data_IF_558654566703
#
_entry.id   IF_558654566703
#
_cell.length_a   1.000
_cell.length_b   1.000
_cell.length_c   1.000
_cell.angle_alpha   90.00
_cell.angle_beta   90.00
_cell.angle_gamma   90.00
#
_symmetry.space_group_name_H-M   'P 1'
#
loop_
_entity.id
_entity.type
_entity.pdbx_description
1 polymer ?
#
# COMPACT_ATOMS: atom_id res chain seq x y z
N UNK A 1 19.94 28.11 35.05
CA UNK A 1 18.49 28.47 33.90
C UNK A 1 17.31 26.99 34.36
N UNK A 2 16.84 27.24 35.10
CA UNK A 2 15.32 27.01 35.21
C UNK A 2 14.73 26.65 34.24
N UNK A 3 15.00 25.30 33.62
CA UNK A 3 13.65 24.59 32.85
C UNK A 3 12.80 25.46 32.90
N UNK A 4 11.57 26.21 32.24
CA UNK A 4 10.02 26.52 32.88
C UNK A 4 9.60 25.01 32.51
N UNK A 5 8.64 24.95 32.94
CA UNK A 5 8.15 23.29 32.70
C UNK A 5 7.25 23.72 32.10
N UNK A 6 7.30 22.65 30.55
CA UNK A 6 6.57 23.10 29.42
C UNK A 6 5.08 22.99 29.81
N UNK A 7 4.30 23.76 30.25
CA UNK A 7 2.84 23.98 30.24
C UNK A 7 2.29 23.31 29.08
N UNK A 8 1.90 22.37 29.49
CA UNK A 8 1.04 21.37 28.07
C UNK A 8 -0.04 22.14 27.57
N UNK A 9 0.01 22.76 26.25
CA UNK A 9 -1.02 23.47 25.62
C UNK A 9 -2.42 22.67 26.10
N UNK A 10 -3.01 23.96 25.94
CA UNK A 10 -4.61 23.79 26.11
C UNK A 10 -5.39 22.94 25.61
N UNK A 11 -5.72 22.22 25.87
CA UNK A 11 -7.08 20.83 25.37
C UNK A 11 -7.67 22.03 23.75
N UNK A 12 -8.22 22.81 24.40
CA UNK A 12 -9.11 23.80 23.45
C UNK A 12 -7.86 24.73 22.42
N UNK A 13 -7.29 24.54 22.71
CA UNK A 13 -6.09 25.58 21.83
C UNK A 13 -6.05 24.57 20.54
N UNK A 14 -5.22 23.66 21.20
CA UNK A 14 -4.30 22.37 20.41
C UNK A 14 -6.04 21.63 19.84
N UNK A 15 -6.84 21.68 19.46
CA UNK A 15 -8.46 21.49 19.33
C UNK A 15 -8.60 22.52 17.62
N UNK A 16 -7.95 23.74 17.60
CA UNK A 16 -8.26 24.38 16.90
C UNK A 16 -7.64 24.15 15.51
N UNK A 17 -6.05 23.07 15.23
CA UNK A 17 -5.86 23.20 14.21
C UNK A 17 -6.35 21.95 13.51
N UNK A 18 -6.73 21.16 14.74
CA UNK A 18 -7.59 19.76 14.04
C UNK A 18 -8.83 20.24 13.17
N UNK A 19 -9.41 21.26 13.76
CA UNK A 19 -10.76 21.64 13.43
C UNK A 19 -10.56 22.17 12.41
N UNK A 20 -9.80 23.31 12.03
CA UNK A 20 -9.20 23.67 10.34
C UNK A 20 -9.04 22.80 9.68
N UNK A 21 -8.22 21.87 10.18
CA UNK A 21 -7.56 20.65 9.15
C UNK A 21 -8.99 19.90 8.64
N UNK A 22 -10.36 19.64 9.11
CA UNK A 22 -11.53 18.83 9.49
C UNK A 22 -11.65 19.52 8.05
N UNK A 23 -11.84 21.35 8.52
CA UNK A 23 -13.21 21.58 8.17
C UNK A 23 -12.58 22.01 6.49
N UNK A 24 -11.38 22.16 6.40
CA UNK A 24 -10.53 22.70 5.29
C UNK A 24 -10.91 21.05 4.02
N UNK A 25 -10.41 19.59 4.47
CA UNK A 25 -10.85 18.37 4.01
C UNK A 25 -12.04 18.20 3.58
N UNK A 26 -13.06 18.50 4.65
CA UNK A 26 -14.38 18.70 4.16
C UNK A 26 -14.54 19.87 2.72
N UNK A 27 -14.27 20.63 2.86
CA UNK A 27 -14.40 21.88 1.76
C UNK A 27 -13.41 20.99 0.47
N UNK A 28 -12.54 20.70 0.51
CA UNK A 28 -11.71 19.80 -0.33
C UNK A 28 -12.43 18.78 -1.15
N UNK A 29 -12.75 17.76 -0.24
CA UNK A 29 -13.35 16.62 -0.84
C UNK A 29 -14.56 17.31 -1.44
N UNK A 30 -15.48 18.50 -1.15
CA UNK A 30 -16.92 18.61 -1.43
C UNK A 30 -16.57 19.23 -2.91
N UNK A 31 -15.37 19.89 -2.94
CA UNK A 31 -14.88 20.56 -4.39
C UNK A 31 -14.96 19.58 -5.43
N UNK A 32 -13.69 18.86 -4.80
CA UNK A 32 -13.16 18.12 -6.08
C UNK A 32 -13.06 16.74 -5.78
N UNK A 33 -13.87 15.74 -5.41
CA UNK A 33 -14.51 14.60 -5.04
C UNK A 33 -13.26 13.51 -4.71
N UNK A 34 -13.23 12.78 -5.66
CA UNK A 34 -11.88 12.17 -5.94
C UNK A 34 -10.53 12.40 -6.17
N UNK A 35 -10.64 14.17 -6.94
CA UNK A 35 -9.49 14.34 -7.34
C UNK A 35 -8.73 15.09 -5.71
N UNK A 36 -9.68 15.19 -4.95
CA UNK A 36 -9.01 15.95 -3.37
C UNK A 36 -7.79 15.47 -3.03
N UNK A 37 -7.09 14.37 -3.56
CA UNK A 37 -5.64 13.75 -3.32
C UNK A 37 -4.69 14.49 -3.68
N UNK A 38 -4.59 15.31 -5.67
CA UNK A 38 -3.85 15.48 -6.31
C UNK A 38 -3.77 17.10 -6.29
N UNK A 39 -3.72 17.66 -4.76
CA UNK A 39 -3.13 18.93 -4.50
C UNK A 39 -3.91 19.54 -3.35
N UNK A 40 -5.34 19.37 -3.42
CA UNK A 40 -5.90 19.86 -2.15
C UNK A 40 -5.55 19.00 -0.77
N UNK A 41 -6.06 18.12 -0.48
CA UNK A 41 -5.20 17.60 0.36
C UNK A 41 -3.95 18.18 1.42
N UNK A 42 -2.91 18.38 0.51
CA UNK A 42 -1.85 18.71 0.79
C UNK A 42 -1.69 20.08 1.29
N UNK A 43 -2.77 21.15 -0.10
CA UNK A 43 -2.74 22.16 0.97
C UNK A 43 -3.59 22.51 2.05
N UNK A 44 -4.90 21.73 2.34
CA UNK A 44 -5.55 21.68 3.58
C UNK A 44 -4.13 20.98 5.10
N UNK A 45 -3.52 20.29 4.34
CA UNK A 45 -2.43 19.48 5.87
C UNK A 45 -1.20 20.94 6.14
N UNK A 46 -1.02 21.75 4.89
CA UNK A 46 -0.18 22.46 5.13
C UNK A 46 -0.67 24.18 5.56
N UNK A 47 -2.05 24.21 5.59
CA UNK A 47 -2.41 25.12 5.86
C UNK A 47 -2.73 24.98 7.09
N UNK A 48 -3.10 23.85 8.12
CA UNK A 48 -3.62 23.64 9.29
C UNK A 48 -2.18 23.58 9.73
N UNK A 49 -1.19 22.86 9.85
CA UNK A 49 0.23 23.25 9.58
C UNK A 49 0.50 24.85 9.83
N UNK A 50 0.57 25.35 9.47
CA UNK A 50 0.55 26.77 9.42
C UNK A 50 -0.03 27.62 10.44
N UNK A 51 -1.71 27.51 11.17
CA UNK A 51 -1.98 27.56 12.06
C UNK A 51 -1.55 27.22 13.44
N UNK A 52 -1.19 25.93 13.31
CA UNK A 52 -0.57 25.30 14.57
C UNK A 52 0.66 25.84 15.09
N UNK A 53 1.93 25.99 13.79
CA UNK A 53 2.57 26.95 14.00
C UNK A 53 2.42 28.47 14.50
N UNK A 54 1.34 29.38 14.31
CA UNK A 54 1.26 30.47 14.41
C UNK A 54 0.40 30.25 15.70
N UNK A 55 -0.15 29.80 16.19
CA UNK A 55 -0.64 29.26 17.31
C UNK A 55 0.47 29.02 18.48
N UNK A 56 1.50 28.16 18.08
CA UNK A 56 2.33 27.55 19.27
C UNK A 56 3.76 29.21 19.49
N UNK A 57 3.74 29.96 17.97
CA UNK A 57 4.90 31.29 17.95
C UNK A 57 3.69 32.12 19.13
N UNK A 58 2.54 32.17 18.93
CA UNK A 58 1.67 33.53 18.96
C UNK A 58 1.33 33.50 20.83
N UNK A 59 0.61 32.12 21.13
CA UNK A 59 -0.09 31.90 22.41
C UNK A 59 1.13 31.13 23.74
N UNK A 60 1.86 30.09 22.93
CA UNK A 60 2.76 29.72 23.89
C UNK A 60 4.40 30.14 23.86
N UNK A 61 4.61 31.30 22.85
CA UNK A 61 5.65 31.74 22.59
C UNK A 61 6.61 31.02 22.41
N UNK A 62 6.92 30.01 21.72
CA UNK A 62 7.66 28.84 21.13
C UNK A 62 9.05 29.56 20.60
N UNK A 63 10.40 29.74 20.66
CA UNK A 63 10.80 30.15 19.11
C UNK A 63 11.10 28.91 18.30
N UNK A 64 11.06 29.42 17.00
CA UNK A 64 10.69 28.92 15.72
C UNK A 64 12.05 27.81 15.63
N UNK A 65 13.25 27.96 16.40
CA UNK A 65 14.66 27.09 16.25
C UNK A 65 13.96 25.58 16.98
N UNK A 66 13.00 25.88 17.88
CA UNK A 66 12.33 24.58 18.60
C UNK A 66 11.30 23.75 17.25
N UNK A 67 10.65 24.37 16.86
CA UNK A 67 9.55 24.20 16.08
C UNK A 67 10.29 23.42 14.39
N UNK A 68 11.45 24.40 13.86
CA UNK A 68 12.30 23.93 13.24
C UNK A 68 12.94 22.53 13.20
N UNK A 69 13.51 22.67 14.20
CA UNK A 69 13.92 21.42 14.80
C UNK A 69 12.74 19.72 14.84
N UNK A 70 11.69 20.32 15.72
CA UNK A 70 10.40 18.75 15.89
C UNK A 70 10.14 18.88 14.19
N UNK A 71 10.09 19.80 12.96
CA UNK A 71 10.09 19.31 11.89
C UNK A 71 10.55 18.46 10.78
N UNK A 72 11.99 18.89 11.53
CA UNK A 72 13.04 17.91 10.93
C UNK A 72 13.32 16.83 11.55
N UNK A 73 13.01 16.45 12.50
CA UNK A 73 12.72 14.98 13.49
C UNK A 73 12.05 14.30 13.30
N UNK A 74 10.22 14.94 12.69
CA UNK A 74 9.57 14.12 11.85
C UNK A 74 9.65 13.96 10.36
N UNK A 75 10.35 14.53 9.51
CA UNK A 75 11.13 14.67 8.23
C UNK A 75 12.08 12.99 8.20
N UNK A 76 13.03 13.08 9.38
CA UNK A 76 13.85 11.97 9.56
C UNK A 76 13.07 10.64 9.80
N UNK A 77 12.12 10.85 10.82
CA UNK A 77 11.70 9.26 11.30
C UNK A 77 10.34 9.26 10.13
N UNK A 78 10.13 9.94 8.60
CA UNK A 78 9.50 9.36 8.22
C UNK A 78 10.16 8.85 7.21
N UNK A 79 11.89 9.16 6.50
CA UNK A 79 11.99 9.12 5.32
C UNK A 79 12.01 7.46 4.94
N UNK A 80 12.26 6.32 5.86
CA UNK A 80 11.94 5.25 5.45
C UNK A 80 10.76 4.95 4.86
N UNK A 81 9.73 5.23 5.23
CA UNK A 81 8.37 5.65 4.61
C UNK A 81 8.38 5.82 3.27
N UNK A 82 9.14 7.04 3.00
CA UNK A 82 9.03 7.91 1.62
C UNK A 82 10.31 7.07 0.71
N UNK A 83 11.07 6.58 1.14
CA UNK A 83 11.86 5.95 0.53
C UNK A 83 11.17 4.46 -0.08
N UNK A 84 10.22 4.00 0.84
CA UNK A 84 9.77 2.76 0.35
C UNK A 84 8.58 2.86 -0.29
N UNK A 85 7.56 4.08 -0.88
CA UNK A 85 7.05 4.90 -1.51
C UNK A 85 7.38 4.92 -2.61
N UNK A 86 8.63 5.73 -2.91
CA UNK A 86 9.21 5.62 -3.99
C UNK A 86 9.72 4.58 -4.36
N UNK A 87 10.31 3.58 -3.75
CA UNK A 87 10.73 2.40 -4.64
C UNK A 87 9.39 1.50 -5.18
N UNK A 88 8.18 1.50 -4.06
CA UNK A 88 6.88 1.18 -4.70
C UNK A 88 6.42 1.69 -6.14
N UNK A 89 6.59 2.54 -6.27
CA UNK A 89 6.23 3.05 -7.68
C UNK A 89 7.29 2.62 -8.81
N UNK A 90 8.63 2.75 -8.47
CA UNK A 90 9.38 2.29 -8.74
C UNK A 90 8.98 0.42 -9.68
N UNK A 91 8.93 -0.30 -8.53
CA UNK A 91 8.64 -1.53 -8.86
C UNK A 91 7.17 -2.00 -9.85
N UNK A 92 6.39 -1.11 -9.35
CA UNK A 92 5.56 -0.84 -10.21
C UNK A 92 5.32 -0.69 -11.52
N UNK A 93 6.37 0.65 -11.99
CA UNK A 93 6.68 0.58 -13.30
C UNK A 93 7.71 0.04 -13.91
N UNK A 94 8.69 -0.76 -13.27
CA UNK A 94 9.40 -1.82 -13.66
C UNK A 94 9.46 -3.55 -14.07
N UNK A 95 8.04 -3.57 -12.74
CA UNK A 95 7.27 -4.88 -13.10
C UNK A 95 6.58 -4.78 -14.23
N UNK A 96 5.83 -3.80 -14.75
CA UNK A 96 4.90 -3.53 -16.03
C UNK A 96 5.90 -3.56 -17.35
N UNK A 97 6.65 -3.01 -17.56
CA UNK A 97 8.06 -2.99 -18.56
C UNK A 97 8.43 -3.98 -18.76
N UNK A 98 9.08 -4.40 -17.60
CA UNK A 98 9.70 -6.02 -17.78
C UNK A 98 9.39 -6.79 -18.70
N UNK A 99 7.83 -6.94 -18.37
CA UNK A 99 6.31 -8.38 -18.92
C UNK A 99 6.35 -9.11 -17.60
N UNK A 100 6.88 -9.56 -16.08
CA UNK A 100 6.31 -9.44 -15.40
C UNK A 100 5.36 -9.57 -14.92
N UNK A 101 4.55 -8.31 -14.16
CA UNK A 101 3.07 -8.17 -14.24
C UNK A 101 2.19 -8.34 -15.20
N UNK A 102 2.42 -8.19 -16.46
CA UNK A 102 1.79 -8.88 -17.37
C UNK A 102 1.96 -10.72 -17.42
N UNK A 103 2.88 -11.34 -17.17
CA UNK A 103 3.27 -12.75 -16.89
C UNK A 103 1.93 -13.21 -15.80
N UNK A 104 2.68 -12.33 -14.88
CA UNK A 104 1.63 -12.82 -13.38
C UNK A 104 -0.09 -12.94 -13.74
N UNK A 105 -0.17 -11.94 -14.71
CA UNK A 105 -1.53 -11.61 -14.88
C UNK A 105 -2.15 -13.15 -16.07
N UNK A 106 -1.06 -13.48 -17.09
CA UNK A 106 -1.77 -14.40 -17.74
C UNK A 106 -1.84 -15.55 -17.18
N UNK A 107 -0.93 -15.79 -16.37
CA UNK A 107 -0.54 -17.22 -15.80
C UNK A 107 -2.04 -17.26 -14.28
N UNK A 108 -2.12 -16.00 -14.33
CA UNK A 108 -3.46 -15.87 -12.75
C UNK A 108 -4.24 -16.10 -13.60
N UNK A 109 -5.02 -15.58 -14.51
CA UNK A 109 -6.05 -15.72 -15.45
C UNK A 109 -6.27 -17.31 -15.38
N UNK A 110 -5.59 -18.17 -15.57
CA UNK A 110 -5.38 -19.87 -15.74
C UNK A 110 -5.65 -20.56 -14.24
N UNK A 111 -5.26 -19.93 -13.42
CA UNK A 111 -5.30 -20.67 -12.35
C UNK A 111 -6.33 -20.25 -11.34
N UNK A 112 -6.83 -18.56 -11.36
CA UNK A 112 -7.84 -18.49 -10.13
C UNK A 112 -8.91 -18.02 -10.92
N UNK A 113 -9.83 -19.39 -10.22
CA UNK A 113 -11.58 -18.79 -10.77
C UNK A 113 -12.03 -17.42 -10.20
N UNK A 114 -12.96 -16.75 -10.88
CA UNK A 114 -13.42 -15.78 -10.79
C UNK A 114 -14.26 -15.65 -9.28
N UNK A 115 -15.41 -16.71 -9.29
CA UNK A 115 -16.07 -16.82 -8.04
C UNK A 115 -15.08 -16.81 -6.63
N UNK A 116 -13.76 -17.27 -6.81
CA UNK A 116 -13.02 -17.18 -5.42
C UNK A 116 -11.75 -16.39 -5.60
N UNK A 117 -12.21 -15.30 -6.74
CA UNK A 117 -10.83 -14.30 -6.73
C UNK A 117 -10.43 -13.11 -5.73
N UNK A 118 -11.68 -12.84 -5.27
CA UNK A 118 -11.58 -12.08 -4.04
C UNK A 118 -10.80 -12.89 -2.64
N UNK A 119 -11.81 -13.61 -2.18
CA UNK A 119 -11.35 -14.37 -1.03
C UNK A 119 -9.60 -15.16 -1.33
N UNK A 120 -9.30 -15.54 -2.39
CA UNK A 120 -7.70 -15.89 -2.48
C UNK A 120 -6.80 -14.75 -2.67
N UNK A 121 -7.22 -13.82 -3.28
CA UNK A 121 -6.25 -12.36 -3.26
C UNK A 121 -5.80 -12.43 -1.82
N UNK A 122 -7.12 -12.10 -1.03
CA UNK A 122 -6.69 -11.56 0.23
C UNK A 122 -5.98 -13.10 1.15
N UNK A 123 -6.47 -13.99 0.97
CA UNK A 123 -5.68 -15.15 1.53
C UNK A 123 -4.31 -15.01 1.47
N UNK A 124 -4.00 -14.95 0.27
CA UNK A 124 -2.68 -15.07 -0.55
C UNK A 124 -1.90 -13.96 0.14
N UNK A 125 -2.55 -12.39 0.33
CA UNK A 125 -1.92 -10.89 0.31
C UNK A 125 -1.62 -11.46 2.31
N UNK A 126 -2.44 -12.10 3.01
CA UNK A 126 -2.61 -12.08 4.53
C UNK A 126 -1.32 -13.05 4.81
N UNK A 127 -1.17 -14.57 4.03
CA UNK A 127 0.00 -15.15 3.88
C UNK A 127 1.23 -14.63 3.62
N UNK A 128 1.40 -13.95 2.58
CA UNK A 128 2.71 -12.92 2.52
C UNK A 128 2.86 -12.20 3.47
N UNK A 129 2.05 -11.18 3.85
CA UNK A 129 1.94 -9.94 4.80
C UNK A 129 2.67 -10.57 6.22
N UNK A 130 1.72 -12.08 6.50
CA UNK A 130 2.05 -12.66 7.44
C UNK A 130 3.87 -13.01 7.84
N UNK A 131 4.10 -13.04 6.84
CA UNK A 131 5.75 -13.81 6.15
C UNK A 131 6.61 -12.48 6.32
N UNK A 132 6.31 -11.64 5.59
CA UNK A 132 7.45 -10.30 5.34
C UNK A 132 7.29 -9.24 6.46
N UNK A 133 6.41 -9.19 7.39
CA UNK A 133 5.90 -8.26 8.20
C UNK A 133 5.77 -6.92 7.89
N UNK A 134 5.41 -6.71 6.74
CA UNK A 134 5.08 -5.71 5.99
C UNK A 134 3.84 -5.26 4.87
N UNK A 135 2.98 -5.23 4.94
CA UNK A 135 1.76 -4.71 4.50
C UNK A 135 1.82 -3.39 3.35
N UNK A 136 2.93 -2.81 3.18
CA UNK A 136 3.35 -2.17 2.09
C UNK A 136 3.61 -3.10 1.10
N UNK A 137 5.23 -3.63 1.63
CA UNK A 137 5.70 -4.83 0.92
C UNK A 137 4.90 -5.67 0.04
N UNK A 138 3.38 -6.03 0.66
CA UNK A 138 3.08 -7.35 0.16
C UNK A 138 2.09 -6.35 -0.43
N UNK A 139 1.71 -5.15 -0.72
CA UNK A 139 0.51 -4.85 -1.55
C UNK A 139 1.51 -4.09 -2.86
N UNK A 140 2.86 -3.51 -2.54
CA UNK A 140 3.71 -3.09 -3.75
C UNK A 140 4.11 -4.17 -4.66
N UNK A 141 4.23 -5.50 -4.16
CA UNK A 141 4.58 -6.66 -4.98
C UNK A 141 3.54 -7.67 -5.35
N UNK A 142 2.74 -7.85 -4.87
CA UNK A 142 1.60 -9.31 -5.20
C UNK A 142 0.28 -8.42 -5.26
N UNK A 143 0.01 -7.75 -4.90
CA UNK A 143 -0.99 -6.97 -4.57
C UNK A 143 -0.98 -6.01 -6.11
N UNK A 144 0.05 -5.63 -6.79
CA UNK A 144 -0.23 -5.04 -8.05
C UNK A 144 -0.47 -6.19 -8.92
N UNK A 145 0.17 -7.10 -8.83
CA UNK A 145 -0.48 -8.38 -10.09
C UNK A 145 -1.82 -8.80 -10.34
N UNK A 146 -2.48 -9.17 -8.46
CA UNK A 146 -4.15 -8.99 -8.25
C UNK A 146 -4.71 -8.29 -8.67
N UNK A 147 -4.65 -7.39 -8.34
CA UNK A 147 -5.19 -5.97 -9.08
C UNK A 147 -5.32 -6.24 -10.26
N UNK A 148 -4.38 -5.94 -11.28
CA UNK A 148 -4.31 -6.48 -12.62
C UNK A 148 -5.15 -7.82 -12.99
N UNK A 149 -5.18 -8.84 -12.10
CA UNK A 149 -6.01 -9.75 -12.93
C UNK A 149 -6.79 -9.65 -12.49
N UNK A 150 -7.80 -9.19 -11.61
CA UNK A 150 -9.18 -8.66 -11.04
C UNK A 150 -9.70 -7.45 -11.93
N UNK A 151 -8.66 -7.04 -12.32
CA UNK A 151 -9.31 -5.84 -13.57
C UNK A 151 -9.76 -6.74 -14.80
N UNK A 152 -8.75 -7.49 -15.31
CA UNK A 152 -8.64 -8.76 -16.49
C UNK A 152 -10.31 -9.65 -16.64
N UNK A 153 -10.33 -10.08 -14.93
CA UNK A 153 -11.61 -10.64 -14.07
C UNK A 153 -12.91 -10.13 -14.45
N UNK A 154 -12.88 -8.65 -14.57
CA UNK A 154 -14.10 -7.62 -14.77
C UNK A 154 -14.70 -7.18 -13.47
N UNK A 155 -13.90 -7.09 -12.35
CA UNK A 155 -13.96 -6.97 -11.15
C UNK A 155 -13.60 -5.06 -10.51
N UNK A 156 -14.46 -4.64 -10.08
CA UNK A 156 -14.24 -3.04 -9.96
C UNK A 156 -12.69 -3.34 -8.42
N UNK A 157 -12.00 -2.07 -9.35
CA UNK A 157 -10.80 -1.49 -8.57
C UNK A 157 -10.67 -1.45 -7.27
N UNK A 158 -12.18 -1.09 -6.73
CA UNK A 158 -12.60 -0.89 -5.12
C UNK A 158 -12.43 -2.36 -4.37
N UNK A 159 -13.05 -3.66 -5.05
CA UNK A 159 -13.35 -5.10 -4.41
C UNK A 159 -12.13 -5.49 -4.40
N UNK A 160 -11.79 -5.53 -5.57
CA UNK A 160 -9.87 -5.63 -5.72
C UNK A 160 -8.58 -5.31 -4.65
N UNK A 161 -8.91 -3.85 -4.84
CA UNK A 161 -7.91 -3.17 -3.80
C UNK A 161 -8.51 -3.48 -2.17
N UNK A 162 -9.87 -3.55 -1.97
CA UNK A 162 -10.55 -3.91 -0.16
C UNK A 162 -9.89 -5.30 0.20
N UNK A 163 -9.72 -6.40 -0.91
CA UNK A 163 -9.39 -7.82 -0.40
C UNK A 163 -7.69 -7.69 -0.63
N UNK A 164 -7.10 -7.26 -1.31
CA UNK A 164 -5.55 -6.98 -1.27
C UNK A 164 -5.45 -6.04 0.04
N UNK A 165 -5.52 -5.06 0.50
CA UNK A 165 -5.11 -4.55 1.92
C UNK A 165 -6.02 -4.87 2.87
N UNK A 166 -6.59 -5.73 3.03
CA UNK A 166 -7.54 -6.37 4.00
C UNK A 166 -6.47 -7.38 4.26
N UNK A 167 -5.89 -8.31 3.44
CA UNK A 167 -5.20 -9.15 3.75
C UNK A 167 -4.11 -8.81 3.60
N UNK A 168 -3.39 -7.83 3.43
CA UNK A 168 -2.09 -7.38 4.37
C UNK A 168 -1.66 -6.68 5.05
N UNK A 169 -3.27 -6.08 5.59
CA UNK A 169 -3.11 -5.49 6.74
C UNK A 169 -3.42 -6.67 8.46
N UNK A 170 -4.20 -7.56 8.01
CA UNK A 170 -4.04 -8.84 8.39
C UNK A 170 -2.66 -9.39 8.66
N UNK A 171 -2.25 -9.65 8.14
CA UNK A 171 -0.86 -10.88 8.11
C UNK A 171 -0.18 -9.50 8.79
N UNK A 172 0.48 -8.25 8.57
CA UNK A 172 1.11 -7.28 9.09
C UNK A 172 0.65 -7.07 10.77
N UNK A 173 -0.54 -7.16 11.34
CA UNK A 173 -0.74 -7.05 12.55
C UNK A 173 -0.42 -8.24 13.14
N UNK A 174 -0.75 -9.64 13.05
CA UNK A 174 -0.07 -10.42 13.14
C UNK A 174 1.03 -11.05 13.28
N UNK A 175 2.94 -10.40 12.48
CA UNK A 175 3.44 -10.79 12.19
C UNK A 175 4.51 -10.02 13.54
N UNK A 176 5.19 -11.12 14.11
CA UNK A 176 6.63 -10.80 14.66
C UNK A 176 7.69 -10.07 14.26
N UNK A 177 7.15 -9.63 12.73
CA UNK A 177 8.56 -9.09 11.91
C UNK A 177 7.80 -7.90 12.09
N UNK A 178 6.69 -7.08 12.41
CA UNK A 178 5.66 -6.13 11.85
C UNK A 178 6.76 -4.97 12.92
N UNK A 179 7.04 -3.86 12.34
CA UNK A 179 7.62 -2.69 12.90
C UNK A 179 6.32 -1.99 13.38
N UNK A 180 5.22 -1.67 13.06
CA UNK A 180 4.01 -1.29 13.84
C UNK A 180 3.53 -2.11 14.78
N UNK A 181 3.53 -3.62 14.94
CA UNK A 181 3.34 -4.32 16.37
C UNK A 181 4.59 -4.37 17.30
N UNK A 182 5.87 -4.17 16.80
CA UNK A 182 6.75 -4.11 17.98
C UNK A 182 6.63 -3.02 18.28
N UNK A 183 6.44 -1.93 18.07
CA UNK A 183 6.11 -0.50 17.83
C UNK A 183 5.53 -0.13 19.28
N UNK A 184 4.06 -0.96 18.86
CA UNK A 184 2.72 -0.75 19.81
C UNK A 184 3.09 -1.47 21.14
N UNK A 185 3.56 -2.27 20.67
CA UNK A 185 3.58 -3.54 22.17
C UNK A 185 4.80 -2.65 22.71
N UNK A 186 6.26 -1.95 22.19
CA UNK A 186 7.02 -2.05 22.84
C UNK A 186 7.07 -0.18 23.84
N UNK A 187 5.88 0.21 23.36
CA UNK A 187 5.10 1.59 23.84
C UNK A 187 4.30 1.34 24.75
N UNK A 188 3.62 0.19 24.47
CA UNK A 188 2.42 -0.18 25.94
C UNK A 188 3.20 -1.32 27.13
N UNK A 189 4.60 -1.23 26.97
CA UNK A 189 5.64 -1.94 27.85
C UNK A 189 4.63 -3.47 28.19
N UNK A 190 4.45 -4.15 26.84
CA UNK A 190 3.99 -5.31 26.86
C UNK A 190 4.55 -6.31 25.78
N UNK A 191 4.82 -7.21 26.06
CA UNK A 191 5.42 -8.51 25.22
C UNK A 191 4.61 -8.60 24.13
N UNK A 192 5.53 -8.77 23.25
CA UNK A 192 5.00 -8.55 21.67
C UNK A 192 3.98 -9.71 21.14
N UNK A 193 4.46 -10.89 21.94
CA UNK A 193 3.25 -12.40 21.91
C UNK A 193 2.53 -12.15 22.68
N UNK A 194 1.96 -11.47 23.74
CA UNK A 194 0.70 -11.08 24.48
C UNK A 194 -0.05 -10.01 23.46
N UNK A 195 0.46 -8.82 23.05
CA UNK A 195 0.08 -7.88 22.27
C UNK A 195 -0.53 -8.71 21.07
N UNK A 196 -0.18 -9.38 20.36
CA UNK A 196 -0.50 -10.30 19.21
C UNK A 196 -1.84 -11.25 19.65
N UNK A 197 -1.57 -11.78 20.64
CA UNK A 197 -2.42 -12.77 20.96
C UNK A 197 -4.02 -12.01 21.49
N UNK A 198 -3.94 -10.69 21.91
CA UNK A 198 -4.83 -9.91 22.12
C UNK A 198 -5.17 -9.11 21.09
N UNK A 199 -4.71 -9.05 19.98
CA UNK A 199 -5.19 -8.40 19.10
C UNK A 199 -5.80 -9.86 18.05
N UNK A 200 -5.62 -11.39 18.30
CA UNK A 200 -6.59 -11.98 17.69
C UNK A 200 -7.83 -11.54 17.79
N UNK A 201 -8.58 -11.19 19.31
CA UNK A 201 -10.10 -10.88 19.36
C UNK A 201 -10.59 -10.14 18.75
N UNK A 202 -9.90 -9.59 18.18
CA UNK A 202 -10.19 -8.38 17.35
C UNK A 202 -10.36 -8.91 15.37
N UNK A 203 -8.98 -8.83 15.29
CA UNK A 203 -8.36 -9.05 14.29
C UNK A 203 -9.02 -10.21 13.41
N UNK A 204 -9.03 -11.63 14.04
CA UNK A 204 -10.19 -12.57 13.12
C UNK A 204 -11.10 -12.74 13.35
N UNK A 205 -11.98 -11.92 14.21
CA UNK A 205 -13.26 -11.88 13.75
C UNK A 205 -13.46 -10.58 12.42
N UNK A 206 -12.89 -9.68 12.59
CA UNK A 206 -13.15 -8.78 11.28
C UNK A 206 -12.36 -9.43 10.01
N UNK A 207 -11.68 -10.27 10.44
CA UNK A 207 -11.11 -11.16 8.75
C UNK A 207 -12.21 -11.93 8.55
N UNK A 208 -12.54 -12.96 9.26
CA UNK A 208 -13.63 -14.06 9.25
C UNK A 208 -15.49 -12.78 8.23
N UNK A 209 -14.91 -11.84 8.95
CA UNK A 209 -16.19 -11.17 8.28
C UNK A 209 -16.04 -10.68 7.06
N UNK A 210 -14.31 -10.17 6.78
CA UNK A 210 -14.27 -9.55 5.50
C UNK A 210 -14.34 -10.55 4.38
N UNK A 211 -14.08 -11.88 4.65
CA UNK A 211 -13.31 -13.45 4.00
C UNK A 211 -15.52 -13.80 3.56
N UNK A 212 -16.30 -13.55 4.45
CA UNK A 212 -17.23 -13.53 4.27
C UNK A 212 -18.47 -12.84 3.18
N UNK A 213 -18.15 -11.44 3.30
CA UNK A 213 -18.01 -10.55 2.56
C UNK A 213 -17.39 -10.28 0.97
N UNK A 214 -16.43 -10.94 1.07
CA UNK A 214 -15.71 -11.36 -0.52
C UNK A 214 -16.36 -12.17 -0.81
N UNK A 215 -16.94 -13.25 -0.24
CA UNK A 215 -17.46 -14.55 -0.94
C UNK A 215 -18.51 -14.26 -1.17
N UNK A 216 -19.55 -13.54 -0.68
CA UNK A 216 -20.49 -13.42 -1.41
C UNK A 216 -20.29 -12.50 -2.14
N UNK A 217 -19.69 -11.63 -2.48
CA UNK A 217 -19.52 -10.55 -3.22
C UNK A 217 -19.07 -11.40 -4.12
N UNK A 218 -17.76 -12.10 -4.42
CA UNK A 218 -17.54 -13.35 -5.53
C UNK A 218 -18.15 -14.20 -6.28
N UNK A 219 -19.40 -14.62 -5.28
CA UNK A 219 -20.85 -14.95 -5.93
C UNK A 219 -21.72 -14.39 -6.83
N UNK A 220 -22.07 -13.06 -5.69
CA UNK A 220 -22.89 -12.31 -6.36
C UNK A 220 -23.06 -11.48 -7.74
N UNK A 221 -21.74 -11.05 -7.84
CA UNK A 221 -21.02 -10.07 -9.41
C UNK A 221 -21.79 -10.94 -10.01
N UNK A 222 -21.64 -10.43 -11.26
CA UNK A 222 -22.14 -11.07 -12.49
C UNK A 222 -20.93 -11.04 -13.35
N UNK A 223 -19.90 -11.67 -13.62
CA UNK A 223 -18.68 -11.86 -13.96
C UNK A 223 -18.79 -12.39 -16.05
N UNK A 224 -18.92 -11.15 -16.75
CA UNK A 224 -18.69 -11.63 -17.88
C UNK A 224 -17.58 -12.04 -18.11
N UNK A 225 -17.01 -13.33 -17.51
CA UNK A 225 -16.38 -13.59 -17.43
C UNK A 225 -15.00 -14.72 -18.45
N UNK A 226 -15.64 -14.94 -19.43
CA UNK A 226 -15.24 -15.79 -20.20
C UNK A 226 -14.24 -15.02 -21.42
N UNK A 227 -15.19 -13.65 -22.05
CA UNK A 227 -14.72 -12.94 -23.30
C UNK A 227 -13.78 -11.94 -22.71
N UNK A 228 -13.49 -11.36 -21.87
CA UNK A 228 -12.98 -9.89 -21.54
C UNK A 228 -11.77 -10.58 -20.61
N UNK A 229 -11.17 -11.87 -20.17
CA UNK A 229 -10.32 -12.43 -19.41
C UNK A 229 -9.18 -13.33 -20.65
N UNK A 230 -10.13 -13.41 -21.62
CA UNK A 230 -9.55 -14.09 -22.22
C UNK A 230 -8.66 -13.13 -23.73
N UNK A 231 -9.56 -12.16 -24.60
CA UNK A 231 -9.17 -10.76 -24.83
C UNK A 231 -8.18 -10.60 -24.19
N UNK A 232 -8.02 -10.12 -22.91
CA UNK A 232 -7.19 -9.61 -22.05
C UNK A 232 -5.82 -9.96 -22.21
N UNK A 233 -5.91 -11.69 -21.74
CA UNK A 233 -4.70 -12.19 -22.05
C UNK A 233 -4.03 -12.09 -23.46
N UNK A 234 -5.18 -12.37 -24.57
CA UNK A 234 -4.22 -12.40 -26.39
C UNK A 234 -3.96 -10.98 -26.44
N UNK A 235 -4.27 -10.44 -25.65
CA UNK A 235 -3.84 -8.42 -25.58
C UNK A 235 -2.46 -8.93 -25.19
N UNK A 236 -2.21 -9.34 -23.99
CA UNK A 236 -0.91 -9.59 -23.03
C UNK A 236 -0.08 -9.84 -23.50
N UNK A 237 -0.31 -11.08 -24.34
CA UNK A 237 0.32 -12.06 -25.07
C UNK A 237 0.55 -11.55 -26.29
N UNK A 238 0.56 -10.69 -26.91
CA UNK A 238 0.49 -9.86 -28.78
C UNK A 238 1.56 -8.74 -27.97
N UNK A 239 1.56 -8.08 -26.83
CA UNK A 239 2.49 -7.00 -26.11
C UNK A 239 3.49 -7.15 -26.00
N UNK A 240 3.59 -7.83 -24.78
CA UNK A 240 4.44 -8.80 -24.43
C UNK A 240 5.11 -10.16 -24.54
N UNK A 241 6.62 -10.56 -24.45
CA UNK A 241 7.02 -11.64 -24.25
C UNK A 241 6.46 -12.09 -23.15
N UNK A 242 5.71 -13.27 -23.23
CA UNK A 242 5.04 -14.21 -21.77
C UNK A 242 5.78 -14.85 -22.13
N UNK A 243 6.54 -15.21 -20.49
CA UNK A 243 7.75 -16.34 -20.55
C UNK A 243 7.35 -16.45 -19.40
N UNK A 244 7.94 -17.83 -18.79
CA UNK A 244 7.60 -18.00 -17.26
C UNK A 244 8.50 -17.93 -16.49
N UNK A 245 9.91 -17.78 -17.29
CA UNK A 245 11.40 -17.37 -16.44
C UNK A 245 10.98 -16.00 -15.74
N UNK A 246 10.16 -15.10 -16.28
CA UNK A 246 9.69 -13.80 -16.01
C UNK A 246 8.85 -13.49 -14.89
N UNK A 247 8.93 -15.18 -14.13
CA UNK A 247 8.11 -15.17 -12.43
C UNK A 247 9.45 -15.67 -11.90
N UNK A 248 10.18 -15.74 -12.16
CA UNK A 248 11.86 -15.95 -11.14
C UNK A 248 11.98 -14.57 -10.35
N UNK A 249 11.51 -13.59 -10.93
CA UNK A 249 11.65 -12.03 -10.46
C UNK A 249 10.89 -11.93 -8.97
N UNK A 250 9.59 -12.36 -9.29
CA UNK A 250 8.61 -12.47 -7.73
C UNK A 250 9.08 -13.10 -6.87
N UNK A 251 9.50 -14.66 -7.37
CA UNK A 251 9.97 -15.56 -6.74
C UNK A 251 11.44 -15.01 -5.84
N UNK A 252 12.05 -14.73 -6.13
CA UNK A 252 13.20 -13.93 -6.02
C UNK A 252 13.16 -13.07 -4.82
N UNK A 253 12.46 -12.16 -5.15
CA UNK A 253 11.79 -11.01 -4.03
C UNK A 253 11.26 -11.28 -2.75
N UNK A 254 10.51 -12.46 -2.95
CA UNK A 254 9.63 -13.57 -2.12
C UNK A 254 10.93 -14.26 -1.06
N UNK A 255 11.90 -14.59 -1.81
CA UNK A 255 12.81 -15.47 -1.64
C UNK A 255 13.99 -14.55 -0.33
N UNK A 256 14.44 -13.62 -1.44
CA UNK A 256 14.46 -12.23 -0.30
C UNK A 256 13.62 -11.88 1.07
N UNK A 257 12.49 -11.55 1.25
CA UNK A 257 11.58 -11.53 1.94
C UNK A 257 11.98 -12.32 3.01
N UNK A 258 11.68 -13.43 2.67
CA UNK A 258 11.80 -14.78 3.45
C UNK A 258 12.63 -14.85 4.38
N UNK A 259 13.97 -14.49 3.59
CA UNK A 259 15.31 -14.45 4.42
C UNK A 259 15.68 -12.79 5.23
N UNK A 260 14.01 -12.69 5.11
CA UNK A 260 13.89 -11.43 6.34
C UNK A 260 15.00 -9.98 6.47
N UNK A 261 15.34 -10.08 4.78
CA UNK A 261 16.50 -8.71 4.32
C UNK A 261 15.37 -7.37 4.40
N UNK A 262 15.97 -6.45 5.06
CA UNK A 262 15.12 -5.20 5.35
C UNK A 262 14.37 -4.75 3.78
N UNK A 263 12.93 -4.09 3.91
CA UNK A 263 12.47 -3.65 2.49
C UNK A 263 12.63 -2.84 2.11
N UNK A 264 13.32 -2.00 1.94
CA UNK A 264 14.44 -1.12 1.39
C UNK A 264 15.00 -1.87 0.35
N UNK A 265 15.93 -2.80 0.87
CA UNK A 265 16.67 -3.69 -0.07
C UNK A 265 16.27 -4.29 -0.31
N UNK A 266 14.88 -5.15 -0.10
CA UNK A 266 14.43 -5.89 -1.31
C UNK A 266 13.50 -5.48 -2.40
N UNK A 267 12.88 -4.29 -1.74
CA UNK A 267 12.50 -3.38 -3.02
C UNK A 267 13.61 -2.98 -4.55
N UNK A 268 14.20 -2.51 -3.46
CA UNK A 268 15.66 -1.93 -4.20
C UNK A 268 16.05 -3.14 -5.25
N UNK A 269 16.16 -4.24 -4.67
CA UNK A 269 16.75 -5.40 -5.53
C UNK A 269 16.00 -6.05 -6.41
N UNK A 270 14.29 -5.81 -6.20
CA UNK A 270 13.12 -6.54 -6.91
C UNK A 270 13.68 -5.32 -8.27
N UNK A 271 13.63 -4.08 -8.18
CA UNK A 271 13.79 -3.33 -9.17
C UNK A 271 14.66 -3.37 -10.29
N UNK A 272 16.05 -3.89 -9.56
CA UNK A 272 17.37 -4.41 -10.55
C UNK A 272 16.96 -5.41 -11.07
N UNK A 273 16.19 -6.16 -10.26
CA UNK A 273 15.67 -7.73 -10.85
C UNK A 273 14.88 -7.52 -12.37
N UNK A 274 14.21 -6.67 -11.71
CA UNK A 274 13.19 -6.41 -12.96
C UNK A 274 13.88 -5.60 -14.29
N UNK A 275 14.20 -4.59 -14.17
CA UNK A 275 15.39 -4.45 -15.05
C UNK A 275 16.16 -5.37 -15.76
N UNK A 276 16.96 -5.68 -14.77
CA UNK A 276 17.67 -7.09 -16.17
C UNK A 276 16.74 -7.97 -16.48
N UNK A 277 15.86 -8.35 -16.10
CA UNK A 277 15.00 -9.02 -16.78
C UNK A 277 14.10 -8.72 -18.04
N UNK A 278 14.06 -7.00 -17.88
CA UNK A 278 13.62 -6.39 -19.06
C UNK A 278 14.32 -6.41 -20.46
N UNK A 279 16.02 -6.37 -20.06
CA UNK A 279 17.03 -6.38 -20.97
C UNK A 279 16.95 -7.49 -22.00
N UNK A 280 16.57 -8.79 -20.86
CA UNK A 280 16.71 -10.13 -21.50
C UNK A 280 15.54 -10.46 -21.81
N UNK A 281 13.97 -10.02 -21.91
CA UNK A 281 12.69 -10.78 -22.24
C UNK A 281 11.66 -9.47 -23.18
N UNK A 282 12.81 -8.29 -23.36
CA UNK A 282 11.60 -7.25 -23.82
C UNK A 282 13.03 -6.60 -24.62
N UNK A 283 13.09 -7.54 -25.90
CA UNK A 283 14.07 -6.62 -26.87
C UNK A 283 13.51 -5.24 -27.63
N UNK A 284 12.74 -5.23 -27.44
CA UNK A 284 11.93 -3.29 -27.99
C UNK A 284 11.42 -3.27 -26.73
N UNK A 285 12.09 -1.70 -26.81
CA UNK A 285 11.19 -0.64 -25.69
C UNK A 285 9.70 -1.10 -26.03
N UNK A 286 8.78 -1.28 -24.61
CA UNK A 286 7.43 -1.15 -24.91
C UNK A 286 6.92 0.21 -24.64
N UNK A 287 6.68 1.13 -25.77
CA UNK A 287 6.09 2.16 -25.95
C UNK A 287 4.75 2.44 -25.17
N UNK A 288 4.68 2.98 -24.29
CA UNK A 288 3.59 3.31 -23.00
C UNK A 288 2.30 3.87 -23.59
N UNK A 289 2.57 4.64 -24.94
CA UNK A 289 1.78 5.60 -25.64
C UNK A 289 0.48 4.85 -25.58
N UNK A 290 0.71 3.20 -25.86
CA UNK A 290 -0.42 2.41 -26.38
C UNK A 290 -1.24 1.44 -24.86
N UNK A 291 -0.52 1.84 -23.76
CA UNK A 291 -0.99 0.62 -22.63
C UNK A 291 -1.92 2.01 -21.40
N UNK A 292 -2.80 2.70 -22.51
CA UNK A 292 -3.63 3.46 -21.79
C UNK A 292 -4.58 2.11 -21.47
N UNK A 293 -4.64 1.96 -20.23
CA UNK A 293 -6.29 1.22 -19.94
C UNK A 293 -6.97 1.76 -19.93
N UNK A 294 -8.20 1.44 -20.68
CA UNK A 294 -9.32 2.05 -20.70
C UNK A 294 -9.75 2.41 -19.35
N UNK A 295 -9.77 3.85 -19.40
CA UNK A 295 -10.18 4.73 -17.63
C UNK A 295 -11.57 5.12 -18.37
N UNK A 296 -12.43 4.00 -18.15
CA UNK A 296 -14.07 4.43 -18.04
C UNK A 296 -14.61 3.67 -17.32
#
# INVERSE_FOLDING_TARGET
>A
MKTNAEKLPSPWVSAIPLAVLTGLLYVVIRAFGGEAINGGSQIALLSATSVCVMLSIGIYRCRWAVLEEAIIDNIRASASAIVILLLIGAIAGTWMISGVVPTMIYYGLQILHPSFFLVASCAICAVVSLMTGSSWTTIATIGVALMGIGQAMGFSEGWVAGAIISGAYFGDKLSLLSDTTVLASSTAGVEVFTHIRYMLYTTVPSMLIALGVFTVAGLALDHGVSTHAEMYAATLAATFRITPWLLAVPLATGMLIARKLPAIVTLFSSVVFACAAMLLAQPEPVSYTHLTLPTT
#
